data_IF_783877330988
#
_entry.id   IF_783877330988
#
_cell.length_a   1.000
_cell.length_b   1.000
_cell.length_c   1.000
_cell.angle_alpha   90.00
_cell.angle_beta   90.00
_cell.angle_gamma   90.00
#
_symmetry.space_group_name_H-M   'P 1'
#
loop_
_entity.id
_entity.type
_entity.pdbx_description
1 polymer ?
#
# COMPACT_ATOMS: atom_id res chain seq x y z
N UNK A 1 -58.82 -57.78 17.41
CA UNK A 1 -58.89 -57.19 16.04
C UNK A 1 -57.81 -55.84 16.91
N UNK A 2 -56.64 -56.00 15.87
CA UNK A 2 -55.68 -55.02 16.63
C UNK A 2 -55.00 -54.76 15.65
N UNK A 3 -55.51 -53.54 15.36
CA UNK A 3 -54.52 -52.30 14.16
C UNK A 3 -53.41 -52.55 14.81
N UNK A 4 -52.43 -52.74 13.36
CA UNK A 4 -51.14 -52.14 13.47
C UNK A 4 -50.73 -50.62 13.13
N UNK A 5 -49.78 -50.22 14.00
CA UNK A 5 -49.56 -48.73 13.97
C UNK A 5 -48.86 -48.44 12.61
N UNK A 6 -48.83 -47.57 11.60
CA UNK A 6 -49.12 -47.64 10.26
C UNK A 6 -47.46 -46.89 10.13
N UNK A 7 -46.54 -47.16 9.09
CA UNK A 7 -45.28 -47.30 9.51
C UNK A 7 -44.85 -45.62 8.91
N UNK A 8 -45.81 -45.29 8.15
CA UNK A 8 -45.74 -43.85 7.13
C UNK A 8 -45.76 -42.68 8.06
N UNK A 9 -45.87 -42.45 9.77
CA UNK A 9 -45.27 -41.68 10.83
C UNK A 9 -44.07 -41.42 10.74
N UNK A 10 -43.11 -42.94 10.90
CA UNK A 10 -41.85 -43.34 10.89
C UNK A 10 -40.81 -42.66 9.76
N UNK A 11 -41.59 -42.49 8.92
CA UNK A 11 -40.62 -42.33 7.64
C UNK A 11 -40.67 -40.61 7.45
N UNK A 12 -41.84 -39.82 7.66
CA UNK A 12 -42.17 -38.53 8.28
C UNK A 12 -41.15 -37.67 8.96
N UNK A 13 -41.09 -38.86 10.12
CA UNK A 13 -40.11 -37.90 11.05
C UNK A 13 -38.41 -37.73 10.59
N UNK A 14 -38.53 -39.02 9.79
CA UNK A 14 -36.37 -38.64 9.30
C UNK A 14 -36.70 -37.59 8.74
N UNK A 15 -37.48 -37.69 7.48
CA UNK A 15 -37.60 -36.22 6.68
C UNK A 15 -37.07 -35.20 7.16
N UNK A 16 -38.41 -34.71 8.33
CA UNK A 16 -38.41 -33.60 9.08
C UNK A 16 -36.75 -33.49 10.08
N UNK A 17 -35.87 -34.38 10.24
CA UNK A 17 -34.85 -34.60 10.93
C UNK A 17 -33.83 -33.90 10.02
N UNK A 18 -33.96 -34.78 8.54
CA UNK A 18 -32.75 -34.54 7.41
C UNK A 18 -33.15 -32.60 7.18
N UNK A 19 -34.55 -32.61 7.01
CA UNK A 19 -34.90 -31.03 6.70
C UNK A 19 -34.16 -29.91 7.66
N UNK A 20 -34.30 -30.46 9.30
CA UNK A 20 -33.51 -29.79 10.11
C UNK A 20 -32.07 -29.71 9.99
N UNK A 21 -31.36 -30.79 9.68
CA UNK A 21 -29.71 -30.61 9.72
C UNK A 21 -29.32 -30.24 8.61
N UNK A 22 -30.31 -30.47 7.32
CA UNK A 22 -30.13 -28.99 6.25
C UNK A 22 -30.01 -28.02 6.05
N UNK A 23 -30.89 -27.48 7.02
CA UNK A 23 -31.46 -26.08 7.14
C UNK A 23 -30.12 -25.38 8.32
N UNK A 24 -29.76 -26.38 9.34
CA UNK A 24 -28.64 -25.79 9.98
C UNK A 24 -27.05 -25.68 9.71
N UNK A 25 -26.99 -26.57 8.92
CA UNK A 25 -25.43 -27.25 7.93
C UNK A 25 -25.58 -25.89 6.75
N UNK A 26 -26.56 -25.39 5.82
CA UNK A 26 -26.80 -24.98 4.40
C UNK A 26 -25.62 -23.44 4.61
N UNK A 27 -26.45 -22.62 6.03
CA UNK A 27 -25.70 -21.55 5.76
C UNK A 27 -24.10 -21.66 6.00
N UNK A 28 -23.58 -22.66 6.89
CA UNK A 28 -22.31 -22.79 7.26
C UNK A 28 -21.93 -23.50 5.84
N UNK A 29 -22.02 -23.96 4.97
CA UNK A 29 -21.37 -24.64 3.72
C UNK A 29 -21.77 -23.58 2.84
N UNK A 30 -22.70 -22.64 2.71
CA UNK A 30 -22.69 -21.60 1.87
C UNK A 30 -21.91 -20.72 2.02
N UNK A 31 -21.31 -19.87 3.36
CA UNK A 31 -20.43 -19.88 3.76
C UNK A 31 -19.08 -19.94 3.14
N UNK A 32 -18.78 -21.18 3.40
CA UNK A 32 -17.56 -21.81 2.84
C UNK A 32 -17.27 -21.69 1.92
N UNK A 33 -18.54 -22.32 0.96
CA UNK A 33 -18.67 -21.87 -0.63
C UNK A 33 -18.46 -20.51 -0.86
N UNK A 34 -19.13 -19.56 -0.59
CA UNK A 34 -19.37 -18.52 -1.01
C UNK A 34 -17.30 -17.87 -0.66
N UNK A 35 -16.62 -18.01 0.73
CA UNK A 35 -15.61 -17.78 0.68
C UNK A 35 -14.43 -18.67 -0.54
N UNK A 36 -14.68 -19.76 -0.94
CA UNK A 36 -13.26 -20.28 -1.66
C UNK A 36 -13.90 -20.15 -3.16
N UNK A 37 -15.18 -19.84 -3.24
CA UNK A 37 -15.82 -19.96 -4.65
C UNK A 37 -15.13 -18.21 -5.34
N UNK A 38 -16.08 -17.46 -4.30
CA UNK A 38 -16.46 -15.73 -4.58
C UNK A 38 -15.09 -15.08 -3.59
N UNK A 39 -13.76 -15.51 -3.97
CA UNK A 39 -12.58 -14.78 -3.47
C UNK A 39 -12.96 -13.44 -3.96
N UNK A 40 -13.19 -12.87 -2.44
CA UNK A 40 -13.37 -11.04 -2.94
C UNK A 40 -11.90 -10.84 -3.60
N UNK A 41 -11.89 -10.90 -4.49
CA UNK A 41 -10.34 -9.41 -5.39
C UNK A 41 -10.14 -8.72 -4.33
N UNK A 42 -9.09 -8.54 -3.38
CA UNK A 42 -8.95 -7.82 -2.55
C UNK A 42 -9.07 -6.58 -3.00
N UNK A 43 -9.39 -5.52 -2.61
CA UNK A 43 -10.17 -4.21 -2.91
C UNK A 43 -9.23 -3.73 -4.15
N UNK A 44 -10.18 -3.39 -4.86
CA UNK A 44 -9.24 -2.66 -6.30
C UNK A 44 -7.73 -1.45 -5.99
N UNK A 45 -6.83 -1.39 -5.64
CA UNK A 45 -5.58 -0.59 -5.14
C UNK A 45 -5.88 0.08 -6.41
N UNK A 46 -5.55 1.31 -6.46
CA UNK A 46 -5.13 2.62 -8.03
C UNK A 46 -4.01 1.55 -8.46
N UNK A 47 -2.91 1.76 -7.09
CA UNK A 47 -1.46 2.08 -7.01
C UNK A 47 -1.09 0.21 -7.69
N UNK A 48 -0.43 -0.35 -7.64
CA UNK A 48 0.35 -1.82 -8.04
C UNK A 48 0.53 -2.23 -6.35
N UNK A 49 0.23 -2.98 -6.49
CA UNK A 49 0.28 -3.63 -4.03
C UNK A 49 1.77 -4.53 -5.17
N UNK A 50 2.47 -4.38 -4.24
CA UNK A 50 3.92 -4.93 -4.25
C UNK A 50 3.66 -6.11 -2.95
N UNK A 51 4.44 -7.15 -3.13
CA UNK A 51 4.89 -8.11 -1.87
C UNK A 51 5.60 -7.57 -0.68
N UNK A 52 4.79 -7.08 0.25
CA UNK A 52 5.21 -6.41 1.69
C UNK A 52 6.05 -7.12 1.94
N UNK A 53 7.54 -6.42 2.38
CA UNK A 53 8.86 -6.80 2.57
C UNK A 53 9.48 -5.66 3.00
N UNK A 54 10.38 -5.82 3.76
CA UNK A 54 11.50 -4.76 4.36
C UNK A 54 12.29 -4.07 3.31
N UNK A 55 12.26 -2.89 2.64
CA UNK A 55 13.40 -2.53 1.92
C UNK A 55 14.54 -2.66 2.45
N UNK A 56 15.53 -3.51 1.77
CA UNK A 56 16.80 -3.89 1.86
C UNK A 56 17.96 -2.44 2.72
N UNK A 57 18.40 -2.77 3.44
CA UNK A 57 19.55 -1.91 4.32
C UNK A 57 20.61 -1.14 2.45
N UNK A 58 20.53 0.16 2.16
CA UNK A 58 21.48 -0.25 1.45
C UNK A 58 22.38 0.99 2.05
N UNK A 59 23.34 1.49 1.22
CA UNK A 59 24.04 2.57 1.43
C UNK A 59 23.45 4.05 0.87
N UNK A 60 23.53 5.41 1.68
CA UNK A 60 23.04 5.97 1.81
C UNK A 60 23.48 7.45 1.99
N UNK A 61 23.60 9.26 1.52
CA UNK A 61 24.20 9.83 2.14
C UNK A 61 23.34 10.97 1.85
N UNK A 62 23.65 11.93 3.03
CA UNK A 62 22.65 13.41 2.90
C UNK A 62 23.82 14.23 1.54
N UNK A 63 23.57 15.34 1.62
CA UNK A 63 23.87 16.00 0.19
C UNK A 63 25.49 16.71 0.48
N UNK A 64 25.25 16.94 1.96
CA UNK A 64 26.71 17.14 2.84
C UNK A 64 27.75 15.82 3.07
N UNK A 65 27.25 14.75 2.23
CA UNK A 65 27.95 13.50 2.16
C UNK A 65 27.98 12.87 3.59
N UNK A 66 27.26 13.43 4.75
CA UNK A 66 27.20 12.40 5.84
C UNK A 66 26.34 11.06 5.73
N UNK A 67 27.03 9.62 6.52
CA UNK A 67 25.99 8.84 6.48
C UNK A 67 24.36 9.17 6.74
N UNK A 68 23.81 8.00 5.96
CA UNK A 68 22.46 8.02 6.44
C UNK A 68 21.53 7.23 6.32
N UNK A 69 20.76 7.15 6.71
CA UNK A 69 19.64 5.41 6.75
C UNK A 69 17.74 5.77 6.72
N UNK A 70 17.22 5.09 5.58
CA UNK A 70 16.25 4.88 5.91
C UNK A 70 15.48 4.82 7.15
N UNK A 71 16.13 3.68 7.84
CA UNK A 71 15.69 3.33 9.59
C UNK A 71 15.38 4.17 10.26
N UNK A 72 16.12 6.02 10.20
CA UNK A 72 15.97 7.32 10.47
C UNK A 72 14.12 8.01 9.86
N UNK A 73 13.65 7.21 8.82
CA UNK A 73 12.67 7.92 8.77
C UNK A 73 11.39 6.73 8.97
N UNK A 74 11.39 5.83 9.86
CA UNK A 74 10.44 4.64 10.41
C UNK A 74 9.82 5.82 11.15
N UNK A 75 8.55 5.04 10.76
CA UNK A 75 7.59 6.12 11.98
C UNK A 75 6.56 6.80 11.18
N UNK A 76 6.89 6.88 9.74
CA UNK A 76 6.13 7.77 9.12
C UNK A 76 6.05 6.87 7.80
N UNK A 77 4.94 7.22 6.72
CA UNK A 77 4.69 6.90 5.55
C UNK A 77 5.51 7.45 5.00
N UNK A 78 6.26 6.68 3.84
CA UNK A 78 7.51 7.96 2.95
C UNK A 78 7.15 7.31 1.71
N UNK A 79 6.45 8.62 0.77
CA UNK A 79 6.40 8.91 -0.70
C UNK A 79 7.80 8.80 -1.22
N UNK A 80 8.19 8.03 -1.67
CA UNK A 80 9.89 7.96 -2.31
C UNK A 80 9.86 8.08 -3.80
N UNK A 81 10.69 8.92 -4.67
CA UNK A 81 11.01 8.98 -5.84
C UNK A 81 12.57 8.67 -5.88
N UNK A 82 13.13 8.35 -6.87
CA UNK A 82 14.27 8.18 -7.01
C UNK A 82 14.68 8.60 -8.52
N UNK A 83 15.67 9.71 -8.81
CA UNK A 83 15.57 10.37 -10.12
C UNK A 83 17.33 11.48 -10.21
N UNK A 84 17.90 11.35 -11.30
CA UNK A 84 18.84 12.35 -11.61
C UNK A 84 18.94 13.47 -10.57
N UNK A 85 19.93 14.10 -10.01
CA UNK A 85 19.70 15.70 -9.03
C UNK A 85 19.73 16.66 -10.51
N UNK A 86 20.26 16.28 -11.89
CA UNK A 86 19.33 17.28 -12.98
C UNK A 86 18.47 17.52 -12.60
N UNK A 87 17.28 16.31 -12.75
CA UNK A 87 15.92 16.92 -12.84
C UNK A 87 15.16 16.98 -13.46
N UNK A 88 15.03 16.40 -14.61
CA UNK A 88 14.12 17.14 -15.93
C UNK A 88 12.63 17.16 -15.85
N UNK A 89 11.93 17.42 -16.71
CA UNK A 89 10.91 18.50 -16.36
C UNK A 89 9.85 17.04 -15.50
N UNK A 90 10.01 15.62 -16.04
CA UNK A 90 9.03 14.80 -14.92
C UNK A 90 9.00 14.66 -13.59
N UNK A 91 10.95 14.94 -13.34
CA UNK A 91 10.76 14.60 -12.08
C UNK A 91 10.63 15.91 -11.14
N UNK A 92 10.08 17.16 -11.82
CA UNK A 92 9.81 18.53 -11.11
C UNK A 92 8.61 18.60 -10.99
N UNK A 93 7.62 17.66 -12.17
CA UNK A 93 6.38 17.64 -11.88
C UNK A 93 6.12 16.71 -10.70
N UNK A 94 6.58 15.28 -10.84
CA UNK A 94 6.69 14.05 -9.41
C UNK A 94 6.92 14.72 -8.17
N UNK A 95 7.76 15.89 -7.92
CA UNK A 95 8.00 16.42 -6.80
C UNK A 95 7.45 17.32 -6.13
N UNK A 96 6.51 17.97 -7.59
CA UNK A 96 5.18 18.95 -7.01
C UNK A 96 4.51 17.82 -6.70
N UNK A 97 3.59 16.77 -7.30
CA UNK A 97 2.88 15.75 -6.98
C UNK A 97 2.78 15.27 -5.64
N UNK A 98 4.35 14.71 -5.19
CA UNK A 98 4.73 14.46 -3.92
C UNK A 98 3.98 15.32 -3.07
N UNK A 99 4.54 16.69 -2.89
CA UNK A 99 4.21 17.81 -2.41
C UNK A 99 2.66 17.51 -2.32
N UNK A 100 1.78 18.01 -3.12
CA UNK A 100 0.27 17.87 -3.28
C UNK A 100 -0.23 16.59 -2.54
N UNK A 101 0.37 15.77 -2.79
CA UNK A 101 -0.26 14.34 -2.01
C UNK A 101 -0.42 14.05 -0.80
N UNK A 102 0.74 14.86 0.47
CA UNK A 102 1.26 14.84 1.69
C UNK A 102 0.17 16.30 2.35
N UNK A 103 0.29 16.99 1.27
CA UNK A 103 -0.14 18.43 1.61
C UNK A 103 -1.84 18.11 1.89
N UNK A 104 -2.52 17.54 1.23
CA UNK A 104 -4.05 16.50 1.29
C UNK A 104 -4.25 15.91 1.73
N UNK A 105 -3.45 15.17 2.75
CA UNK A 105 -3.98 14.74 3.72
C UNK A 105 -4.52 15.66 5.00
N UNK A 106 -3.98 16.85 5.16
CA UNK A 106 -4.50 17.36 5.90
C UNK A 106 -4.02 17.47 7.37
N UNK A 107 -4.82 17.18 8.53
CA UNK A 107 -4.40 16.99 10.33
C UNK A 107 -3.41 15.85 10.04
N UNK A 108 -3.36 14.77 8.81
CA UNK A 108 -2.42 13.66 8.79
C UNK A 108 -1.13 13.49 8.05
N UNK A 109 -1.32 15.00 7.32
CA UNK A 109 0.24 15.33 7.23
C UNK A 109 1.47 15.31 7.58
N UNK A 110 1.50 15.20 8.90
CA UNK A 110 2.37 15.26 9.41
C UNK A 110 3.10 13.98 9.94
N UNK A 111 2.12 12.65 9.65
CA UNK A 111 2.55 11.10 9.67
C UNK A 111 3.09 10.86 8.11
N UNK A 112 3.11 11.53 7.13
CA UNK A 112 3.73 11.26 5.50
C UNK A 112 4.84 12.25 5.30
N UNK A 113 5.63 11.09 4.85
CA UNK A 113 7.30 12.30 4.81
C UNK A 113 7.53 12.09 3.02
N UNK A 114 8.34 13.27 2.16
CA UNK A 114 8.32 12.82 0.85
C UNK A 114 9.98 12.50 1.21
N UNK A 115 10.89 11.60 0.26
CA UNK A 115 12.10 11.24 0.02
C UNK A 115 12.36 11.12 -1.58
N UNK A 116 13.18 12.14 -1.70
CA UNK A 116 13.92 11.99 -2.81
C UNK A 116 15.33 11.38 -2.69
N UNK A 117 15.49 10.59 -3.82
CA UNK A 117 16.80 9.56 -3.72
C UNK A 117 17.38 9.76 -4.93
N UNK A 118 18.54 10.50 -4.88
CA UNK A 118 19.49 10.83 -5.55
C UNK A 118 20.21 9.88 -6.34
N UNK A 119 20.50 9.39 -7.48
CA UNK A 119 20.81 8.58 -8.11
C UNK A 119 22.21 8.79 -8.54
N UNK A 120 22.63 10.03 -9.01
CA UNK A 120 23.89 10.44 -9.32
C UNK A 120 24.91 11.65 -8.33
N UNK A 121 25.86 11.82 -8.82
CA UNK A 121 26.72 12.81 -8.00
C UNK A 121 25.90 14.63 -8.24
N UNK A 122 24.92 14.49 -9.19
CA UNK A 122 24.69 15.89 -9.83
C UNK A 122 23.76 16.54 -8.85
N UNK A 123 24.14 17.58 -8.99
CA UNK A 123 23.54 18.91 -7.35
C UNK A 123 22.27 19.30 -8.33
N UNK A 124 21.72 19.44 -7.37
CA UNK A 124 19.71 19.46 -7.55
C UNK A 124 20.00 21.12 -7.64
N UNK A 125 18.90 21.50 -9.08
CA UNK A 125 19.01 22.94 -9.29
C UNK A 125 18.17 23.47 -8.29
N UNK A 126 18.10 25.23 -8.27
CA UNK A 126 17.34 25.62 -7.74
C UNK A 126 16.18 25.62 -7.97
N UNK A 127 15.47 25.00 -8.83
CA UNK A 127 14.13 25.17 -8.93
C UNK A 127 13.86 23.57 -8.43
N UNK A 128 14.61 22.43 -9.22
CA UNK A 128 14.37 21.58 -8.24
C UNK A 128 14.22 21.22 -7.02
N UNK A 129 15.18 22.30 -5.81
CA UNK A 129 15.23 22.26 -4.33
C UNK A 129 13.85 23.03 -4.15
N UNK A 130 13.17 24.01 -5.13
CA UNK A 130 12.42 24.75 -4.19
C UNK A 130 10.94 23.68 -4.52
N UNK A 131 10.91 23.01 -5.68
CA UNK A 131 9.96 21.85 -5.75
C UNK A 131 10.01 20.67 -4.69
N UNK A 132 10.82 20.66 -4.09
CA UNK A 132 11.70 19.61 -3.07
C UNK A 132 11.59 19.95 -1.72
N UNK A 133 10.73 20.97 -1.48
CA UNK A 133 10.97 22.14 -0.19
C UNK A 133 10.34 21.30 0.23
N UNK A 134 10.57 21.11 1.94
CA UNK A 134 10.23 20.30 3.10
C UNK A 134 10.61 18.81 2.58
N UNK A 135 11.13 17.97 1.44
CA UNK A 135 11.47 16.50 1.50
C UNK A 135 12.40 16.19 1.89
N UNK A 136 13.05 15.06 2.18
CA UNK A 136 14.28 14.26 2.50
C UNK A 136 14.51 14.57 1.08
N UNK A 137 16.17 14.81 1.13
CA UNK A 137 17.04 14.76 0.41
C UNK A 137 18.15 13.56 0.29
N UNK A 138 18.47 12.37 -0.27
CA UNK A 138 19.06 11.32 0.51
C UNK A 138 20.37 11.03 -1.23
N UNK A 139 21.30 11.09 -1.26
CA UNK A 139 21.95 10.30 -2.26
C UNK A 139 22.56 8.64 -1.79
N UNK A 140 21.72 8.22 -3.03
CA UNK A 140 22.31 6.23 -3.51
C UNK A 140 23.36 6.27 -3.13
N UNK A 141 24.48 5.48 -2.58
CA UNK A 141 25.72 5.66 -3.03
C UNK A 141 25.80 3.87 -3.91
N UNK A 142 24.78 3.19 -3.73
CA UNK A 142 24.62 2.01 -4.27
C UNK A 142 23.12 1.42 -5.22
N UNK A 143 23.18 0.66 -5.41
CA UNK A 143 21.63 0.36 -6.35
C UNK A 143 20.84 0.41 -5.48
N UNK A 144 19.43 0.76 -5.68
CA UNK A 144 17.97 1.50 -4.85
C UNK A 144 17.62 -0.03 -5.18
N UNK A 145 17.71 -1.26 -3.83
CA UNK A 145 16.59 -2.06 -3.86
C UNK A 145 15.21 -2.09 -3.74
N UNK A 146 14.43 -1.06 -4.89
CA UNK A 146 12.80 -1.01 -4.92
C UNK A 146 13.18 -1.73 -6.04
N UNK A 147 11.43 -2.26 -6.60
CA UNK A 147 11.55 -3.27 -7.76
C UNK A 147 10.85 -2.15 -8.61
N UNK A 148 11.58 -2.92 -9.69
CA UNK A 148 11.11 -2.37 -10.99
C UNK A 148 11.29 -0.56 -11.74
N UNK A 149 11.28 -0.28 -12.99
CA UNK A 149 12.14 1.02 -13.25
C UNK A 149 11.73 2.24 -12.28
N UNK A 150 13.20 2.65 -11.57
CA UNK A 150 12.48 3.32 -10.55
C UNK A 150 12.51 4.96 -11.25
N UNK A 151 12.41 5.50 -12.40
CA UNK A 151 12.96 6.32 -13.26
C UNK A 151 11.42 7.10 -13.56
N UNK A 152 10.58 5.51 -13.50
CA UNK A 152 8.86 5.90 -14.67
C UNK A 152 7.93 5.44 -13.29
N UNK A 153 8.48 5.82 -11.70
CA UNK A 153 7.64 5.29 -10.98
C UNK A 153 8.07 6.18 -9.44
N UNK A 154 7.12 6.27 -8.33
CA UNK A 154 7.43 6.32 -7.15
C UNK A 154 7.16 5.50 -6.21
N UNK A 155 7.13 5.43 -4.88
CA UNK A 155 6.87 4.16 -4.26
C UNK A 155 5.99 4.82 -2.79
N UNK A 156 5.32 3.68 -2.14
CA UNK A 156 4.84 4.60 -0.53
C UNK A 156 5.35 2.82 0.18
N UNK A 157 6.29 3.50 1.33
CA UNK A 157 6.85 2.51 2.04
C UNK A 157 6.09 3.24 3.55
N UNK A 158 6.02 1.78 4.18
CA UNK A 158 5.13 2.14 5.34
C UNK A 158 5.97 1.79 6.78
N UNK A 159 5.42 2.59 7.56
CA UNK A 159 5.88 3.45 8.95
C UNK A 159 7.31 1.90 9.78
N UNK A 160 7.17 0.73 9.28
CA UNK A 160 7.72 -0.24 9.51
C UNK A 160 9.35 -0.30 8.83
N UNK A 161 8.71 0.32 7.39
CA UNK A 161 9.93 0.39 6.50
C UNK A 161 9.87 -0.18 5.75
N UNK A 162 8.55 -1.32 5.39
CA UNK A 162 8.22 -1.74 4.15
C UNK A 162 8.00 -1.20 3.00
N UNK A 163 8.13 -1.51 2.12
CA UNK A 163 7.79 -1.46 0.40
C UNK A 163 6.23 -1.70 0.60
N UNK A 164 4.98 -1.10 0.52
CA UNK A 164 3.93 -1.49 -0.05
C UNK A 164 3.18 -1.18 -1.46
N UNK A 165 2.98 -0.01 -2.03
CA UNK A 165 2.82 0.19 -3.40
C UNK A 165 3.76 0.81 -4.30
N UNK A 166 3.47 0.70 -5.26
CA UNK A 166 4.19 1.34 -6.51
C UNK A 166 2.87 2.07 -7.56
N UNK A 167 3.39 3.49 -7.85
CA UNK A 167 2.48 4.41 -8.84
C UNK A 167 3.44 4.81 -9.99
N UNK A 168 2.62 4.70 -11.43
CA UNK A 168 3.57 5.75 -11.82
C UNK A 168 3.53 6.98 -11.89
N UNK A 169 4.87 7.37 -12.41
CA UNK A 169 4.62 9.28 -12.37
C UNK A 169 3.33 9.52 -12.86
N UNK A 170 2.68 9.22 -13.94
CA UNK A 170 1.46 9.81 -14.69
C UNK A 170 0.13 9.32 -13.97
N UNK A 171 0.67 8.76 -12.58
CA UNK A 171 -0.39 8.82 -12.10
C UNK A 171 -1.67 9.90 -11.49
N UNK A 172 -2.66 9.55 -11.21
CA UNK A 172 -3.75 10.31 -11.07
C UNK A 172 -4.33 11.22 -10.19
N UNK A 173 -4.08 12.10 -9.35
CA UNK A 173 -3.29 12.86 -8.73
C UNK A 173 -4.53 12.32 -7.60
N UNK A 174 -5.82 12.81 -7.83
CA UNK A 174 -7.28 12.37 -6.97
C UNK A 174 -6.96 10.88 -6.59
N UNK A 175 -6.93 9.84 -7.17
CA UNK A 175 -6.64 8.29 -6.89
C UNK A 175 -5.77 8.01 -6.07
N UNK A 176 -4.32 9.27 -5.70
CA UNK A 176 -3.93 8.64 -5.28
C UNK A 176 -3.91 9.46 -4.10
N UNK A 177 -4.53 10.32 -3.69
CA UNK A 177 -4.56 11.18 -2.58
C UNK A 177 -5.97 10.25 -1.79
N UNK A 178 -6.70 9.72 -2.56
CA UNK A 178 -8.03 8.89 -1.98
C UNK A 178 -7.31 7.90 -1.43
N UNK A 179 -6.46 6.89 -1.84
CA UNK A 179 -5.87 6.00 -1.57
C UNK A 179 -4.80 5.71 -0.40
N UNK A 180 -4.32 6.82 -0.40
CA UNK A 180 -3.59 7.32 0.55
C UNK A 180 -3.80 8.08 1.87
N UNK A 181 -4.85 8.64 1.46
CA UNK A 181 -6.11 8.24 3.02
C UNK A 181 -7.15 7.45 3.61
N UNK A 182 -7.23 7.10 2.60
CA UNK A 182 -7.78 5.32 3.29
C UNK A 182 -6.56 4.82 3.95
N UNK A 183 -5.46 4.43 3.30
CA UNK A 183 -4.52 3.76 4.05
C UNK A 183 -4.44 4.40 5.54
N UNK A 184 -3.79 5.88 6.00
CA UNK A 184 -3.63 6.74 6.77
C UNK A 184 -4.67 6.39 8.03
N UNK A 185 -6.10 6.19 7.61
CA UNK A 185 -6.94 6.39 8.19
C UNK A 185 -7.25 5.07 8.88
N UNK A 186 -7.12 3.71 8.29
CA UNK A 186 -7.41 2.53 8.34
C UNK A 186 -6.12 2.06 9.04
N UNK A 187 -5.00 2.68 9.75
CA UNK A 187 -3.30 2.33 9.98
C UNK A 187 -3.34 3.58 11.18
N UNK A 188 -3.78 4.12 11.56
CA UNK A 188 -3.92 4.97 12.72
C UNK A 188 -2.99 5.08 13.81
N UNK A 189 -3.01 3.61 14.22
CA UNK A 189 -1.79 3.20 15.54
C UNK A 189 -0.31 2.52 14.99
N UNK A 190 -0.59 3.05 13.59
CA UNK A 190 0.87 2.53 12.76
C UNK A 190 1.77 4.05 11.98
N UNK A 191 2.43 4.58 12.63
CA UNK A 191 3.16 6.23 12.22
C UNK A 191 2.53 7.12 12.94
#
# INVERSE_FOLDING_TARGET
MTEAPTQKKARQGRWTLFALIAVTIAPVLASYLAYYVWKPSGGKTYGELLAVQPVPAFKLATLDGQPASLAELKGKWLLVMSDSGACAQSCLDTLHALRQFRVAQGKEMDRVERLWLLTDATQPSAAALQQADGAKLLRAQEAIPLPASQADSFYLIDPLGNQVMRYPRSAEPGKVIKELTRLLKNNENIG
#
